data_IF_219247107443
#
_entry.id   IF_219247107443
#
_cell.length_a   1.000
_cell.length_b   1.000
_cell.length_c   1.000
_cell.angle_alpha   90.00
_cell.angle_beta   90.00
_cell.angle_gamma   90.00
#
_symmetry.space_group_name_H-M   'P 1'
#
loop_
_entity.id
_entity.type
_entity.pdbx_description
1 polymer ?
#
# COMPACT_ATOMS: atom_id res chain seq x y z
N UNK A 1 12.44 -9.41 14.02
CA UNK A 1 11.08 -9.22 13.40
C UNK A 1 10.53 -10.32 14.23
N UNK A 2 8.90 -10.07 14.41
CA UNK A 2 8.07 -10.52 14.74
C UNK A 2 7.34 -11.50 14.17
N UNK A 3 7.82 -13.15 13.49
CA UNK A 3 6.86 -13.68 12.78
C UNK A 3 5.41 -13.91 12.86
N UNK A 4 4.98 -13.26 11.61
CA UNK A 4 3.20 -13.30 11.66
C UNK A 4 2.77 -14.50 11.14
N UNK A 5 1.91 -14.77 12.16
CA UNK A 5 1.49 -16.56 12.04
C UNK A 5 -0.08 -16.41 11.69
N UNK A 6 0.19 -16.53 10.71
CA UNK A 6 -1.14 -17.09 9.60
C UNK A 6 -1.59 -18.28 10.24
N UNK A 7 -2.66 -18.57 10.83
CA UNK A 7 -3.19 -20.07 11.42
C UNK A 7 -3.44 -21.08 9.97
N UNK A 8 -2.58 -21.86 9.29
CA UNK A 8 -3.41 -23.51 8.79
C UNK A 8 -4.32 -23.69 8.92
N UNK A 9 -4.89 -23.96 10.20
CA UNK A 9 -6.33 -24.60 10.66
C UNK A 9 -7.31 -24.10 10.76
N UNK A 10 -7.20 -22.63 11.01
CA UNK A 10 -8.23 -21.82 10.34
C UNK A 10 -8.34 -21.94 8.42
N UNK A 11 -7.98 -21.73 7.81
CA UNK A 11 -7.81 -22.22 6.52
C UNK A 11 -8.58 -23.56 6.27
N UNK A 12 -8.31 -24.73 6.93
CA UNK A 12 -8.80 -25.94 6.81
C UNK A 12 -9.88 -25.89 7.04
N UNK A 13 -10.34 -25.19 7.94
CA UNK A 13 -11.82 -25.71 8.81
C UNK A 13 -12.63 -24.19 8.55
N UNK A 14 -12.31 -23.06 7.44
CA UNK A 14 -13.11 -22.62 6.68
C UNK A 14 -14.15 -22.58 6.15
N UNK A 15 -14.22 -24.08 5.30
CA UNK A 15 -15.09 -24.79 4.16
C UNK A 15 -16.51 -25.17 5.85
N UNK A 16 -15.98 -25.10 6.60
CA UNK A 16 -17.13 -25.55 7.85
C UNK A 16 -17.77 -24.84 8.78
N UNK A 17 -17.19 -23.20 8.26
CA UNK A 17 -17.60 -22.25 9.29
C UNK A 17 -19.13 -21.89 9.22
N UNK A 18 -19.60 -22.21 10.87
CA UNK A 18 -21.08 -22.15 10.96
C UNK A 18 -21.56 -23.59 11.27
N UNK A 19 -21.10 -24.73 11.04
CA UNK A 19 -21.32 -26.24 11.72
C UNK A 19 -20.99 -25.91 13.23
N UNK A 20 -21.74 -26.83 14.22
CA UNK A 20 -21.24 -27.29 15.33
C UNK A 20 -20.05 -28.24 15.53
N UNK A 21 -19.36 -28.44 14.82
CA UNK A 21 -18.39 -29.35 14.72
C UNK A 21 -17.21 -27.72 14.62
N UNK A 22 -17.42 -26.90 13.93
CA UNK A 22 -16.77 -25.91 13.59
C UNK A 22 -16.38 -24.85 14.85
N UNK A 23 -17.93 -24.28 15.42
CA UNK A 23 -17.89 -24.16 16.62
C UNK A 23 -17.37 -24.35 18.02
N UNK A 24 -17.08 -25.59 18.39
CA UNK A 24 -16.78 -26.72 19.12
C UNK A 24 -15.39 -26.59 19.24
N UNK A 25 -14.29 -27.11 17.57
CA UNK A 25 -13.06 -26.56 17.08
C UNK A 25 -12.55 -24.86 17.52
N UNK A 26 -12.97 -24.09 16.95
CA UNK A 26 -12.87 -22.88 17.29
C UNK A 26 -12.71 -22.34 19.37
N UNK A 27 -13.59 -22.72 19.74
CA UNK A 27 -13.30 -22.44 21.25
C UNK A 27 -11.86 -22.83 22.05
N UNK A 28 -11.89 -24.11 21.15
CA UNK A 28 -10.37 -25.04 21.98
C UNK A 28 -9.39 -24.33 21.12
N UNK A 29 -9.32 -23.78 19.89
CA UNK A 29 -8.61 -23.49 18.95
C UNK A 29 -7.83 -21.89 19.59
N UNK A 30 -8.89 -21.19 19.70
CA UNK A 30 -8.60 -19.92 20.39
C UNK A 30 -7.83 -19.71 21.05
N UNK A 31 -7.15 -20.87 22.27
CA UNK A 31 -7.04 -20.91 23.32
C UNK A 31 -5.66 -20.84 22.71
N UNK A 32 -4.85 -21.18 21.80
CA UNK A 32 -3.92 -22.12 21.29
C UNK A 32 -3.73 -20.90 19.90
N UNK A 33 -4.36 -20.42 19.77
CA UNK A 33 -4.21 -19.40 18.20
C UNK A 33 -3.39 -18.38 18.55
N UNK A 34 -2.04 -18.05 18.12
CA UNK A 34 -1.22 -17.29 17.43
C UNK A 34 -1.68 -16.24 17.03
N UNK A 35 -2.85 -16.15 15.94
CA UNK A 35 -3.08 -15.61 15.02
C UNK A 35 -3.81 -13.92 15.68
N UNK A 36 -3.14 -12.70 15.41
CA UNK A 36 -3.72 -11.63 16.23
C UNK A 36 -4.78 -10.69 14.85
N UNK A 37 -4.67 -11.02 13.97
CA UNK A 37 -5.39 -10.38 12.98
C UNK A 37 -6.18 -11.30 12.27
N UNK A 38 -7.82 -10.71 12.13
CA UNK A 38 -8.62 -11.64 11.08
C UNK A 38 -8.72 -10.22 9.87
N UNK A 39 -8.33 -10.98 8.88
CA UNK A 39 -8.74 -10.46 7.55
C UNK A 39 -7.94 -10.86 6.06
N UNK A 40 -7.68 -10.36 5.59
CA UNK A 40 -6.89 -10.85 4.37
C UNK A 40 -5.33 -10.37 4.69
N UNK A 41 -4.19 -10.92 3.87
CA UNK A 41 -3.06 -10.33 4.12
C UNK A 41 -2.52 -9.08 4.28
N UNK A 42 -3.28 -8.22 2.98
CA UNK A 42 -2.96 -7.13 2.59
C UNK A 42 -4.10 -6.04 3.48
N UNK A 43 -5.45 -6.18 4.25
CA UNK A 43 -6.00 -6.07 5.54
C UNK A 43 -5.04 -5.65 6.89
N UNK A 44 -3.92 -6.00 6.66
CA UNK A 44 -3.21 -6.40 7.98
C UNK A 44 -2.55 -5.13 7.82
N UNK A 45 -1.86 -4.72 7.03
CA UNK A 45 -1.32 -3.21 6.48
C UNK A 45 -2.36 -2.17 7.32
N UNK A 46 -3.07 -2.01 6.40
CA UNK A 46 -4.11 -1.17 7.05
C UNK A 46 -4.50 -0.92 8.33
N UNK A 47 -4.97 -2.60 9.08
CA UNK A 47 -5.77 -2.36 10.33
C UNK A 47 -4.30 -1.42 11.35
N UNK A 48 -2.89 -2.39 10.89
CA UNK A 48 -1.60 -2.11 11.22
C UNK A 48 -1.33 -0.27 11.48
N UNK A 49 -1.57 0.29 10.36
CA UNK A 49 -1.51 1.43 10.15
C UNK A 49 -2.63 2.29 11.26
N UNK A 50 -3.91 1.84 11.10
CA UNK A 50 -4.70 2.62 11.94
C UNK A 50 -4.50 2.83 13.31
N UNK A 51 -3.92 1.41 13.56
CA UNK A 51 -3.55 1.30 15.13
C UNK A 51 -2.11 1.92 15.12
N UNK A 52 -1.32 2.21 14.58
CA UNK A 52 -0.04 2.65 14.83
C UNK A 52 -0.64 4.33 14.97
N UNK A 53 -1.37 4.82 14.59
CA UNK A 53 -2.14 6.25 14.42
C UNK A 53 -3.06 6.52 15.90
N UNK A 54 -3.60 5.44 16.02
CA UNK A 54 -4.48 5.66 17.17
C UNK A 54 -4.06 5.67 18.83
N UNK A 55 -3.03 4.69 18.62
CA UNK A 55 -1.80 4.37 19.64
C UNK A 55 -0.87 5.93 20.16
N UNK A 56 -0.59 6.14 18.93
CA UNK A 56 0.42 7.06 18.95
C UNK A 56 0.65 8.15 20.26
N UNK A 57 -0.38 9.26 20.02
CA UNK A 57 -0.87 9.91 21.83
C UNK A 57 -0.55 9.27 23.03
N UNK A 58 -1.30 7.77 22.50
CA UNK A 58 -1.43 6.97 24.28
C UNK A 58 0.22 7.01 24.59
N UNK A 59 1.26 5.85 23.72
CA UNK A 59 2.50 5.47 23.85
C UNK A 59 3.45 5.93 23.74
N UNK A 60 3.42 7.46 22.81
CA UNK A 60 4.29 8.20 22.16
C UNK A 60 4.28 9.43 22.89
N UNK A 61 3.33 10.24 22.95
CA UNK A 61 2.58 11.52 22.91
C UNK A 61 2.60 12.08 21.83
N UNK A 62 3.03 11.43 20.85
CA UNK A 62 2.78 12.54 19.51
C UNK A 62 1.55 12.07 18.25
N UNK A 63 1.92 13.15 17.53
CA UNK A 63 0.00 12.77 16.47
C UNK A 63 1.06 12.84 14.89
N UNK A 64 0.62 11.86 14.41
CA UNK A 64 0.86 12.10 12.66
C UNK A 64 0.31 12.95 11.82
N UNK A 65 0.92 13.93 11.08
CA UNK A 65 -0.03 14.88 10.35
C UNK A 65 -0.07 14.35 9.12
N UNK A 66 1.04 13.40 8.46
CA UNK A 66 1.25 12.72 7.21
C UNK A 66 1.30 11.45 7.18
N UNK A 67 0.83 10.94 6.01
CA UNK A 67 0.57 9.17 6.02
C UNK A 67 1.40 8.92 4.49
N UNK A 68 2.50 8.33 4.54
CA UNK A 68 3.00 7.69 3.04
C UNK A 68 3.27 6.67 3.28
N UNK A 69 2.16 6.70 1.69
CA UNK A 69 1.54 5.76 1.06
C UNK A 69 2.36 5.78 -0.22
N UNK A 70 2.15 3.78 -0.55
CA UNK A 70 2.63 3.13 -2.06
C UNK A 70 0.81 2.97 -2.91
N UNK A 71 0.81 4.84 -3.04
CA UNK A 71 -0.79 4.28 -3.68
C UNK A 71 -1.98 3.27 -3.34
N UNK A 72 -1.67 2.89 -2.18
CA UNK A 72 -2.85 2.57 -1.85
C UNK A 72 -4.01 3.52 -1.06
N UNK A 73 -5.14 3.39 -1.85
CA UNK A 73 -6.07 4.42 -0.75
C UNK A 73 -6.66 4.02 0.02
N UNK A 74 -6.92 2.69 0.36
CA UNK A 74 -7.90 2.27 1.44
C UNK A 74 -7.24 2.26 3.15
N UNK A 75 -5.64 1.98 2.74
CA UNK A 75 -5.19 2.32 3.95
C UNK A 75 -5.92 4.08 4.45
N UNK A 76 -4.91 4.71 3.57
CA UNK A 76 -5.71 6.32 3.82
C UNK A 76 -7.00 6.88 4.48
N UNK A 77 -7.91 6.16 3.42
CA UNK A 77 -9.19 6.12 4.11
C UNK A 77 -9.74 5.77 5.17
N UNK A 78 -9.11 4.73 5.86
CA UNK A 78 -9.44 4.25 7.17
C UNK A 78 -8.95 5.48 8.21
N UNK A 79 -7.44 5.55 8.05
CA UNK A 79 -7.08 6.78 8.94
C UNK A 79 -8.07 7.62 8.92
N UNK A 80 -8.58 8.35 7.89
CA UNK A 80 -9.31 9.32 8.17
C UNK A 80 -10.69 9.21 8.48
N UNK A 81 -11.50 7.83 8.17
CA UNK A 81 -12.53 8.04 8.85
C UNK A 81 -12.49 7.90 10.40
N UNK A 82 -11.33 6.72 10.78
CA UNK A 82 -10.89 6.56 12.38
C UNK A 82 -10.76 8.48 13.21
N UNK A 83 -10.17 8.99 12.57
CA UNK A 83 -9.94 10.38 13.09
C UNK A 83 -9.58 10.45 14.19
N UNK A 84 -8.20 9.82 14.28
CA UNK A 84 -7.28 9.37 14.92
C UNK A 84 -7.02 10.59 16.05
N UNK A 85 -7.37 12.28 15.51
CA UNK A 85 -6.72 13.00 16.64
C UNK A 85 -8.02 13.91 16.67
N UNK A 86 -9.20 13.49 16.23
CA UNK A 86 -10.66 14.20 16.73
C UNK A 86 -10.33 15.19 15.18
N UNK A 87 -11.46 16.34 15.22
CA UNK A 87 -11.21 16.92 14.03
C UNK A 87 -10.40 18.42 13.61
N UNK A 88 -9.63 18.68 15.05
CA UNK A 88 -8.56 19.55 14.55
C UNK A 88 -7.28 19.23 14.04
N UNK A 89 -7.06 18.23 13.76
CA UNK A 89 -5.72 17.51 13.22
C UNK A 89 -6.23 16.79 12.04
N UNK A 90 -6.18 17.14 10.75
CA UNK A 90 -6.36 16.15 9.23
C UNK A 90 -5.09 15.84 8.92
N UNK A 91 -4.94 14.03 8.76
CA UNK A 91 -3.96 13.71 8.29
C UNK A 91 -3.69 13.61 6.54
N UNK A 92 -2.56 14.31 6.05
CA UNK A 92 -2.50 14.42 4.48
C UNK A 92 -1.80 13.55 3.94
N UNK A 93 -2.50 12.84 2.82
CA UNK A 93 -1.60 11.72 2.39
C UNK A 93 -0.65 12.20 1.40
N UNK A 94 0.43 11.62 1.50
CA UNK A 94 1.88 11.94 0.85
C UNK A 94 2.28 10.26 -0.34
N UNK A 95 2.11 10.51 -1.57
CA UNK A 95 2.54 9.23 -2.16
C UNK A 95 4.15 9.31 -2.70
N UNK A 96 4.30 7.77 -2.06
CA UNK A 96 5.86 7.23 -1.91
C UNK A 96 6.21 7.85 -3.27
N UNK A 97 7.76 8.03 -3.70
CA UNK A 97 8.67 8.11 -4.79
C UNK A 97 8.02 6.98 -6.00
N UNK A 98 8.04 5.63 -5.24
CA UNK A 98 8.19 4.68 -6.35
C UNK A 98 6.82 4.41 -6.65
N UNK A 99 5.81 5.09 -5.77
CA UNK A 99 4.51 5.41 -6.93
C UNK A 99 4.57 5.71 -7.95
N UNK A 100 5.07 7.23 -7.20
CA UNK A 100 5.13 8.28 -8.61
C UNK A 100 5.66 7.94 -9.87
N UNK A 101 6.79 7.20 -9.67
CA UNK A 101 7.59 6.55 -11.03
C UNK A 101 6.98 5.57 -11.54
N UNK A 102 6.13 4.83 -10.98
CA UNK A 102 5.76 3.87 -11.88
C UNK A 102 4.20 4.76 -12.70
N UNK A 103 3.82 5.57 -12.03
CA UNK A 103 2.29 6.35 -12.42
C UNK A 103 3.10 7.33 -13.99
N UNK A 104 4.02 7.92 -13.74
CA UNK A 104 5.01 8.43 -14.80
C UNK A 104 5.00 7.49 -15.61
N UNK A 105 6.01 6.45 -15.39
CA UNK A 105 6.63 5.34 -16.55
C UNK A 105 5.34 4.49 -17.38
N UNK A 106 4.74 4.50 -16.46
CA UNK A 106 2.87 3.96 -17.10
C UNK A 106 2.70 5.01 -18.45
N UNK A 107 2.36 6.43 -17.63
CA UNK A 107 1.93 7.39 -18.51
C UNK A 107 2.85 7.69 -20.00
N UNK A 108 4.03 7.66 -19.59
CA UNK A 108 4.90 8.10 -20.89
C UNK A 108 4.66 6.91 -21.79
N UNK A 109 4.62 5.58 -21.65
CA UNK A 109 4.72 4.36 -22.27
C UNK A 109 3.33 3.99 -23.01
N UNK A 110 2.29 4.59 -22.67
CA UNK A 110 1.13 4.78 -23.08
C UNK A 110 0.99 5.68 -23.73
N UNK A 111 1.78 6.87 -23.50
CA UNK A 111 1.71 8.06 -24.26
C UNK A 111 2.63 7.71 -25.85
N UNK A 112 3.72 6.71 -25.46
CA UNK A 112 4.71 6.80 -27.10
C UNK A 112 3.45 5.65 -27.89
N UNK A 113 3.02 4.62 -27.13
CA UNK A 113 2.37 4.22 -27.81
C UNK A 113 0.88 4.15 -28.83
N UNK A 114 0.66 5.47 -28.40
CA UNK A 114 -1.20 6.18 -28.48
C UNK A 114 0.06 7.67 -29.76
N UNK A 115 0.75 7.60 -29.82
CA UNK A 115 1.79 8.77 -30.46
C UNK A 115 2.16 8.51 -31.63
N UNK A 116 2.04 8.27 -33.02
CA UNK A 116 2.81 6.81 -34.10
C UNK A 116 3.61 8.38 -34.59
N UNK A 117 3.27 9.18 -34.60
CA UNK A 117 3.83 10.55 -35.69
C UNK A 117 3.60 11.98 -34.28
N UNK A 118 5.14 12.51 -34.42
CA UNK A 118 4.96 14.20 -33.83
C UNK A 118 4.20 15.05 -34.77
N UNK A 119 4.01 16.48 -34.34
CA UNK A 119 3.75 17.16 -35.27
C UNK A 119 4.71 17.47 -36.10
N UNK A 120 6.03 17.71 -35.98
CA UNK A 120 6.41 17.82 -37.56
C UNK A 120 7.19 16.26 -38.43
N UNK A 121 5.86 15.49 -37.98
CA UNK A 121 5.82 14.81 -39.13
C UNK A 121 6.77 13.15 -38.82
N UNK A 122 7.69 12.88 -37.55
CA UNK A 122 8.55 12.11 -37.03
C UNK A 122 8.11 11.56 -36.40
N UNK A 123 8.55 10.24 -36.85
CA UNK A 123 8.26 8.95 -35.70
C UNK A 123 8.67 8.60 -33.83
N UNK A 124 8.39 8.17 -33.08
CA UNK A 124 8.47 8.44 -31.90
C UNK A 124 9.55 8.18 -31.35
N UNK A 125 9.93 6.67 -32.78
CA UNK A 125 11.14 6.37 -32.22
C UNK A 125 12.66 6.86 -32.81
N UNK A 126 12.13 7.90 -33.75
CA UNK A 126 13.56 8.54 -34.33
C UNK A 126 14.43 9.68 -32.99
N UNK A 127 15.79 10.13 -33.69
CA UNK A 127 16.61 11.06 -32.69
C UNK A 127 15.72 12.28 -32.28
N UNK A 128 15.70 12.16 -31.04
CA UNK A 128 15.02 13.20 -30.67
C UNK A 128 13.73 12.87 -29.67
N UNK A 129 13.08 11.93 -30.33
CA UNK A 129 12.15 11.07 -29.67
C UNK A 129 11.65 10.12 -28.01
N UNK A 130 10.88 10.00 -27.61
CA UNK A 130 10.96 9.55 -26.27
C UNK A 130 11.14 7.95 -26.68
N UNK A 131 12.38 7.94 -26.57
CA UNK A 131 12.81 5.93 -25.91
C UNK A 131 12.61 5.52 -24.83
N UNK A 132 12.59 4.05 -24.72
CA UNK A 132 12.36 3.54 -22.62
C UNK A 132 13.46 3.77 -22.45
N UNK A 133 15.00 3.99 -22.29
CA UNK A 133 16.16 4.65 -21.81
C UNK A 133 15.59 5.65 -21.49
N UNK A 134 15.34 6.59 -22.07
CA UNK A 134 14.88 8.36 -21.62
C UNK A 134 13.64 8.43 -20.56
N UNK A 135 12.54 7.42 -20.85
CA UNK A 135 11.41 7.27 -19.99
C UNK A 135 12.28 6.47 -18.76
N UNK A 136 12.84 6.00 -18.73
CA UNK A 136 14.10 5.04 -17.60
C UNK A 136 14.36 6.14 -16.79
N UNK A 137 14.99 6.81 -17.56
CA UNK A 137 15.81 7.90 -16.99
C UNK A 137 15.13 9.04 -16.56
N UNK A 138 13.80 9.70 -17.22
CA UNK A 138 12.76 10.75 -16.79
C UNK A 138 12.42 10.10 -15.45
N UNK A 139 12.15 8.51 -15.06
CA UNK A 139 11.11 7.82 -14.11
C UNK A 139 12.03 7.72 -12.99
N UNK A 140 13.66 7.39 -13.22
CA UNK A 140 14.08 7.21 -11.52
C UNK A 140 15.31 8.74 -11.54
N UNK A 141 14.86 9.58 -12.14
CA UNK A 141 15.36 11.35 -12.01
C UNK A 141 15.59 11.69 -10.21
N UNK A 142 14.49 11.14 -9.61
CA UNK A 142 14.38 11.49 -8.08
C UNK A 142 14.88 10.16 -6.90
N UNK A 143 15.75 9.49 -7.62
CA UNK A 143 15.86 8.50 -6.31
C UNK A 143 17.23 8.73 -6.29
N UNK A 144 17.20 8.87 -4.33
CA UNK A 144 18.61 9.35 -4.69
C UNK A 144 19.79 7.93 -4.74
N UNK A 145 20.22 8.31 -5.74
CA UNK A 145 22.01 7.24 -6.23
C UNK A 145 22.90 7.56 -4.78
N UNK A 146 22.51 6.43 -4.61
CA UNK A 146 23.85 5.77 -3.46
C UNK A 146 25.34 6.87 -3.37
N UNK A 147 25.27 7.58 -4.27
CA UNK A 147 26.84 7.71 -4.72
C UNK A 147 26.95 9.30 -5.09
N UNK A 148 27.08 10.04 -3.86
CA UNK A 148 28.47 11.21 -3.66
C UNK A 148 28.60 11.23 -2.34
#
# INVERSE_FOLDING_TARGET
MRKYVCCKEYDSWKRRKGSPAYKKWKILHDKECLKKHDGSAGMMENVGIVRIFQNSLSRHSVRYTSYYGNGDSKTFSSITVFHPYGNDILVSKIECLGHVQKIIGTRLRKLKQMISKLSDGKSIGEKGGLFDIMIDFITTYWKCNPTK
#
